data_IF_984167449996
#
_entry.id   IF_984167449996
#
_cell.length_a   1.000
_cell.length_b   1.000
_cell.length_c   1.000
_cell.angle_alpha   90.00
_cell.angle_beta   90.00
_cell.angle_gamma   90.00
#
_symmetry.space_group_name_H-M   'P 1'
#
loop_
_entity.id
_entity.type
_entity.pdbx_description
1 polymer ?
#
# COMPACT_ATOMS: atom_id res chain seq x y z
N UNK A 1 -20.52 38.17 8.61
CA UNK A 1 -21.62 38.36 9.80
C UNK A 1 -21.62 36.72 10.02
N UNK A 2 -21.10 36.66 11.59
CA UNK A 2 -20.70 35.67 12.46
C UNK A 2 -21.98 34.87 12.43
N UNK A 3 -21.51 33.86 12.69
CA UNK A 3 -22.04 32.64 13.70
C UNK A 3 -20.94 31.68 14.68
N UNK A 4 -21.06 31.81 15.95
CA UNK A 4 -20.08 31.24 16.76
C UNK A 4 -20.66 30.24 17.35
N UNK A 5 -20.57 29.27 18.00
CA UNK A 5 -20.57 28.26 18.96
C UNK A 5 -21.09 27.45 19.20
N UNK A 6 -21.22 26.06 18.93
CA UNK A 6 -21.12 24.96 20.54
C UNK A 6 -20.44 24.20 20.68
N UNK A 7 -19.29 24.36 21.71
CA UNK A 7 -18.77 23.66 22.39
C UNK A 7 -19.47 22.77 23.08
N UNK A 8 -19.78 21.25 22.76
CA UNK A 8 -20.09 20.22 24.38
C UNK A 8 -19.16 18.74 24.54
N UNK A 9 -18.36 18.62 26.01
CA UNK A 9 -17.96 18.00 26.20
C UNK A 9 -18.52 17.10 26.53
N UNK A 10 -18.70 15.69 26.16
CA UNK A 10 -18.92 14.44 27.08
C UNK A 10 -18.10 13.80 27.44
N UNK A 11 -17.61 13.48 28.78
CA UNK A 11 -16.56 12.98 29.64
C UNK A 11 -17.69 11.56 29.64
N UNK A 12 -17.22 10.40 29.58
CA UNK A 12 -17.82 9.27 30.25
C UNK A 12 -16.69 8.14 30.15
N UNK A 13 -15.56 8.31 31.81
CA UNK A 13 -15.22 7.22 31.94
C UNK A 13 -16.01 5.59 32.30
N UNK A 14 -15.54 4.87 31.75
CA UNK A 14 -16.32 3.82 32.98
C UNK A 14 -14.66 2.21 32.66
N UNK A 15 -14.43 2.60 33.90
CA UNK A 15 -13.33 1.51 34.08
C UNK A 15 -14.10 0.09 34.90
N UNK A 16 -14.13 -1.38 34.13
CA UNK A 16 -14.16 -2.12 35.08
C UNK A 16 -13.03 -3.01 34.62
N UNK A 17 -12.28 -3.89 35.59
CA UNK A 17 -11.35 -4.82 35.49
C UNK A 17 -12.27 -5.94 35.88
N UNK A 18 -11.32 -7.53 35.63
CA UNK A 18 -11.57 -8.28 36.47
C UNK A 18 -10.65 -9.44 35.47
N UNK A 19 -9.82 -10.07 36.64
CA UNK A 19 -8.35 -10.65 36.26
C UNK A 19 -9.62 -11.82 36.05
N UNK A 20 -8.57 -13.23 35.82
CA UNK A 20 -8.06 -14.39 36.50
C UNK A 20 -7.23 -15.18 35.40
N UNK A 21 -6.29 -15.94 35.92
CA UNK A 21 -6.05 -16.78 35.86
C UNK A 21 -6.27 -18.19 36.22
N UNK A 22 -6.29 -19.30 36.15
CA UNK A 22 -5.46 -20.42 37.15
C UNK A 22 -4.60 -20.90 36.13
N UNK A 23 -3.41 -21.36 36.42
CA UNK A 23 -2.17 -22.22 36.89
C UNK A 23 -2.30 -23.77 37.19
N UNK A 24 -1.86 -24.29 36.78
CA UNK A 24 -1.21 -25.67 37.38
C UNK A 24 -0.48 -26.37 36.56
N UNK A 25 0.79 -26.69 36.22
CA UNK A 25 1.67 -27.50 37.14
C UNK A 25 1.82 -28.99 35.90
N UNK A 26 3.09 -29.27 36.64
CA UNK A 26 4.25 -30.75 36.43
C UNK A 26 4.65 -31.26 35.24
N UNK A 27 5.55 -31.36 34.88
CA UNK A 27 7.17 -31.93 36.11
C UNK A 27 7.36 -32.91 34.88
N UNK A 28 9.06 -33.05 35.06
CA UNK A 28 9.95 -33.84 35.05
C UNK A 28 10.80 -33.71 34.23
N UNK A 29 12.23 -33.57 34.92
CA UNK A 29 13.50 -34.76 35.28
C UNK A 29 14.21 -34.75 33.64
N UNK A 30 15.38 -34.18 33.61
CA UNK A 30 16.29 -35.15 33.14
C UNK A 30 17.59 -34.30 32.46
N UNK A 31 18.95 -33.67 33.32
CA UNK A 31 19.98 -34.47 33.64
C UNK A 31 20.76 -34.13 32.90
N UNK A 32 21.87 -33.53 33.00
CA UNK A 32 23.63 -34.02 32.70
C UNK A 32 24.20 -33.55 31.58
N UNK A 33 24.79 -32.64 31.38
CA UNK A 33 25.97 -32.44 31.75
C UNK A 33 26.90 -31.49 31.43
N UNK A 34 28.12 -30.78 32.37
CA UNK A 34 28.89 -30.08 32.21
C UNK A 34 30.42 -30.47 31.45
N UNK A 35 30.45 -29.25 30.51
CA UNK A 35 32.05 -28.85 30.30
C UNK A 35 32.28 -27.33 29.84
N UNK A 36 32.51 -26.35 30.25
CA UNK A 36 33.64 -25.70 30.64
C UNK A 36 35.25 -25.74 30.38
N UNK A 37 35.74 -25.41 29.98
CA UNK A 37 36.03 -23.35 29.35
C UNK A 37 36.75 -23.56 28.75
N UNK A 38 36.75 -22.24 27.47
CA UNK A 38 38.30 -21.53 27.29
C UNK A 38 37.78 -20.68 26.08
N UNK A 39 38.28 -19.16 26.85
CA UNK A 39 39.08 -17.89 25.72
C UNK A 39 38.90 -17.93 24.72
N UNK A 40 38.43 -16.83 23.89
CA UNK A 40 39.10 -15.97 22.85
C UNK A 40 37.83 -16.08 21.90
N UNK A 41 37.04 -14.67 22.76
CA UNK A 41 37.37 -13.42 21.07
C UNK A 41 36.69 -12.27 21.95
N UNK A 42 37.42 -11.02 21.60
CA UNK A 42 37.08 -9.77 21.64
C UNK A 42 36.76 -9.25 20.31
N UNK A 43 36.35 -10.00 19.45
CA UNK A 43 36.29 -9.47 17.82
C UNK A 43 34.98 -9.30 17.13
N UNK A 44 34.61 -9.77 18.13
CA UNK A 44 32.97 -10.11 17.24
C UNK A 44 31.96 -8.72 17.49
N UNK A 45 32.48 -7.60 18.51
CA UNK A 45 31.92 -6.62 18.69
C UNK A 45 31.87 -5.56 17.59
N UNK A 46 32.96 -5.06 16.60
CA UNK A 46 33.55 -4.04 15.80
C UNK A 46 32.39 -4.55 14.32
N UNK A 47 31.80 -5.36 14.39
CA UNK A 47 31.01 -5.77 12.95
C UNK A 47 29.72 -5.92 13.04
N UNK A 48 28.98 -5.21 14.27
CA UNK A 48 27.88 -5.19 14.81
C UNK A 48 27.53 -3.45 14.69
N UNK A 49 28.23 -2.55 14.45
CA UNK A 49 27.87 -1.05 15.03
C UNK A 49 28.42 -0.74 13.05
N UNK A 50 28.09 -1.28 12.37
CA UNK A 50 27.87 -1.15 10.87
C UNK A 50 26.95 -2.05 9.84
N UNK A 51 26.09 -2.64 10.85
CA UNK A 51 24.86 -2.81 9.85
C UNK A 51 24.37 -1.63 10.13
N UNK A 52 23.46 -0.66 8.81
CA UNK A 52 22.98 -0.37 8.87
C UNK A 52 21.39 -0.89 8.46
N UNK A 53 20.57 -0.66 9.34
CA UNK A 53 19.05 -1.03 9.24
C UNK A 53 18.73 -0.96 7.79
N UNK A 54 19.92 -1.23 6.73
CA UNK A 54 19.27 -0.88 5.61
C UNK A 54 17.75 -1.70 5.00
N UNK A 55 16.60 -1.03 5.23
CA UNK A 55 15.54 -1.31 4.30
C UNK A 55 16.26 -1.66 3.12
N UNK A 56 15.41 -2.37 2.48
CA UNK A 56 15.77 -3.01 1.06
C UNK A 56 15.83 -2.08 0.48
N UNK A 57 17.43 -2.16 -0.33
CA UNK A 57 17.93 -1.16 -1.04
C UNK A 57 17.14 -0.86 -2.56
N UNK A 58 16.29 0.16 -2.78
CA UNK A 58 15.86 0.26 -3.42
C UNK A 58 16.34 1.30 -3.80
N UNK A 59 16.29 1.44 -5.37
CA UNK A 59 17.12 2.07 -6.04
C UNK A 59 15.58 3.47 -6.11
N UNK A 60 16.21 4.58 -5.99
CA UNK A 60 15.56 5.81 -6.08
C UNK A 60 14.96 6.06 -7.84
N UNK A 61 13.39 6.29 -7.58
CA UNK A 61 13.11 6.88 -8.72
C UNK A 61 12.69 5.70 -9.38
N UNK A 62 12.79 3.88 -9.03
CA UNK A 62 12.38 3.09 -9.57
C UNK A 62 10.94 2.46 -9.44
N UNK A 63 10.03 1.55 -10.00
CA UNK A 63 9.20 1.08 -9.92
C UNK A 63 9.11 0.49 -8.33
N UNK A 64 9.92 0.00 -8.06
CA UNK A 64 10.16 -0.47 -6.41
C UNK A 64 9.85 0.58 -5.33
N UNK A 65 10.59 1.79 -5.64
CA UNK A 65 10.64 3.33 -4.69
C UNK A 65 9.28 3.50 -4.88
N UNK A 66 8.97 3.65 -6.34
CA UNK A 66 6.85 4.19 -6.06
C UNK A 66 6.06 3.23 -5.04
N UNK A 67 6.46 1.57 -5.21
CA UNK A 67 6.04 1.11 -4.52
C UNK A 67 5.51 0.81 -3.11
N UNK A 68 6.84 0.95 -2.68
CA UNK A 68 7.49 0.68 -0.96
C UNK A 68 6.98 2.18 -0.55
N UNK A 69 7.40 3.43 -1.47
CA UNK A 69 7.27 4.85 -0.20
C UNK A 69 6.52 5.46 -0.92
N UNK A 70 4.84 5.17 -1.78
CA UNK A 70 4.12 6.27 -1.85
C UNK A 70 2.99 5.00 -2.20
N UNK A 71 3.16 3.94 -3.25
CA UNK A 71 1.92 2.81 -3.95
C UNK A 71 1.34 3.57 -4.73
N UNK A 72 1.49 2.51 -5.31
CA UNK A 72 1.47 2.54 -7.05
C UNK A 72 -0.62 2.05 -7.76
N UNK A 73 -1.45 1.93 -6.80
CA UNK A 73 -2.62 1.52 -6.97
C UNK A 73 -3.94 2.76 -6.43
N UNK A 74 -4.63 2.66 -7.42
CA UNK A 74 -5.87 3.23 -6.83
C UNK A 74 -6.89 2.48 -7.29
N UNK A 75 -7.65 2.22 -6.24
CA UNK A 75 -9.03 1.54 -6.17
C UNK A 75 -10.15 2.07 -6.82
N UNK A 76 -11.56 1.41 -7.29
CA UNK A 76 -12.78 1.94 -8.00
C UNK A 76 -13.77 0.75 -6.96
N UNK A 77 -14.74 1.71 -7.15
CA UNK A 77 -16.38 0.94 -6.82
C UNK A 77 -16.55 0.32 -7.96
N UNK A 78 -17.62 -0.92 -7.74
CA UNK A 78 -18.12 -1.64 -8.88
C UNK A 78 -19.32 -0.42 -9.80
N UNK A 79 -18.74 -0.71 -11.51
CA UNK A 79 -19.02 -0.08 -12.29
C UNK A 79 -18.60 1.28 -12.39
N UNK A 80 -17.50 1.75 -11.88
CA UNK A 80 -17.22 3.30 -11.41
C UNK A 80 -16.01 3.57 -12.05
N UNK A 81 -15.77 4.83 -12.20
CA UNK A 81 -14.33 5.16 -13.02
C UNK A 81 -13.56 7.06 -11.90
N UNK A 82 -14.67 7.21 -11.06
CA UNK A 82 -14.92 8.16 -10.09
C UNK A 82 -13.43 8.15 -8.86
N UNK A 83 -12.89 9.12 -9.16
CA UNK A 83 -11.90 9.05 -8.00
C UNK A 83 -12.36 9.55 -6.21
N UNK A 84 -12.53 9.01 -5.62
CA UNK A 84 -12.51 9.38 -4.31
C UNK A 84 -11.54 10.35 -3.59
N UNK A 85 -11.99 10.68 -2.40
CA UNK A 85 -10.98 11.10 -1.70
C UNK A 85 -9.20 10.67 -0.98
N UNK A 86 -9.27 8.83 -0.78
CA UNK A 86 -8.01 8.37 -0.41
C UNK A 86 -7.53 8.64 -2.08
N UNK A 87 -7.96 8.14 -3.05
CA UNK A 87 -7.82 7.85 -4.08
C UNK A 87 -6.47 9.24 -4.86
N UNK A 88 -7.22 10.54 -4.38
CA UNK A 88 -7.16 11.70 -5.23
C UNK A 88 -5.83 11.97 -4.12
N UNK A 89 -5.61 11.58 -3.04
CA UNK A 89 -4.90 11.66 -1.57
C UNK A 89 -3.31 11.56 -2.83
N UNK A 90 -3.69 9.52 -2.67
CA UNK A 90 -2.50 8.89 -3.01
C UNK A 90 -1.93 9.35 -4.57
N UNK A 91 -2.87 9.90 -5.32
CA UNK A 91 -2.44 10.38 -6.25
C UNK A 91 -1.19 11.97 -5.90
N UNK A 92 -2.07 12.88 -5.52
CA UNK A 92 -1.31 13.67 -5.21
C UNK A 92 0.24 13.37 -4.63
N UNK A 93 0.39 12.69 -3.85
CA UNK A 93 1.78 11.80 -3.18
C UNK A 93 2.69 10.84 -4.92
N UNK A 94 2.28 10.33 -5.44
CA UNK A 94 2.34 9.82 -6.75
C UNK A 94 2.76 10.98 -7.87
N UNK A 95 2.21 11.94 -7.51
CA UNK A 95 2.40 13.20 -8.15
C UNK A 95 3.78 14.07 -8.02
N UNK A 96 3.95 14.17 -6.62
CA UNK A 96 4.92 14.80 -6.20
C UNK A 96 6.02 13.99 -6.09
N UNK A 97 6.27 12.55 -6.13
CA UNK A 97 7.27 11.24 -6.42
C UNK A 97 7.92 11.54 -8.01
N UNK A 98 6.49 11.53 -8.92
CA UNK A 98 6.95 11.60 -10.20
C UNK A 98 7.66 12.95 -10.71
N UNK A 99 7.42 14.14 -9.64
CA UNK A 99 8.08 15.19 -10.09
C UNK A 99 9.73 15.22 -9.54
N UNK A 100 9.73 14.79 -8.83
CA UNK A 100 10.75 14.33 -7.47
C UNK A 100 12.18 13.90 -8.68
N UNK A 101 11.44 12.69 -9.46
CA UNK A 101 12.19 11.68 -10.36
C UNK A 101 12.59 11.81 -11.62
N UNK A 102 11.71 12.85 -11.90
CA UNK A 102 11.53 13.41 -13.46
C UNK A 102 10.96 12.11 -14.55
N UNK A 103 10.07 11.05 -13.71
CA UNK A 103 9.53 9.97 -14.21
C UNK A 103 8.84 10.25 -15.14
N UNK A 104 8.81 9.21 -16.26
CA UNK A 104 7.41 8.38 -17.41
C UNK A 104 6.84 7.57 -17.12
N UNK A 105 5.53 8.03 -16.87
CA UNK A 105 4.74 6.60 -16.35
C UNK A 105 3.46 5.89 -17.60
N UNK A 106 3.36 5.04 -17.19
CA UNK A 106 2.28 4.34 -17.85
C UNK A 106 0.75 4.01 -16.64
N UNK A 107 -0.41 4.32 -16.59
CA UNK A 107 -1.08 3.92 -16.28
C UNK A 107 -2.31 3.13 -17.15
N UNK A 108 -2.27 1.80 -16.08
CA UNK A 108 -2.56 1.10 -16.15
C UNK A 108 -4.56 0.33 -15.85
N UNK A 109 -5.40 0.30 -16.41
CA UNK A 109 -6.90 0.15 -15.85
C UNK A 109 -7.05 -0.89 -15.56
N UNK A 110 -7.70 -1.28 -15.19
CA UNK A 110 -8.19 -2.65 -14.27
C UNK A 110 -10.02 -2.88 -14.02
N UNK A 111 -10.12 -4.04 -13.95
CA UNK A 111 -11.62 -4.49 -14.25
C UNK A 111 -11.70 -6.01 -12.90
N UNK A 112 -12.87 -6.44 -12.61
CA UNK A 112 -13.28 -7.22 -12.32
C UNK A 112 -13.80 -8.30 -13.14
N UNK A 113 -13.91 -9.30 -13.20
CA UNK A 113 -14.51 -10.84 -13.84
C UNK A 113 -15.57 -10.19 -14.53
N UNK A 114 -16.98 -9.63 -13.70
CA UNK A 114 -17.80 -9.37 -14.21
C UNK A 114 -18.57 -8.63 -15.76
N UNK A 115 -19.06 -8.89 -16.56
CA UNK A 115 -19.64 -8.44 -17.32
C UNK A 115 -18.76 -8.31 -19.16
N UNK A 116 -18.69 -8.28 -20.12
CA UNK A 116 -17.85 -8.63 -21.27
C UNK A 116 -16.73 -7.66 -21.24
N UNK A 117 -15.89 -8.74 -21.93
CA UNK A 117 -14.63 -8.17 -22.77
C UNK A 117 -14.24 -6.71 -23.01
N UNK A 118 -15.08 -6.68 -23.89
CA UNK A 118 -15.26 -5.50 -24.12
C UNK A 118 -15.96 -4.18 -23.45
N UNK A 119 -16.99 -4.41 -22.42
CA UNK A 119 -17.31 -3.33 -21.63
C UNK A 119 -15.57 -2.96 -20.92
N UNK A 120 -15.28 -4.20 -20.16
CA UNK A 120 -13.89 -3.84 -18.99
C UNK A 120 -13.17 -3.43 -19.83
N UNK A 121 -12.50 -3.51 -21.21
CA UNK A 121 -11.64 -2.86 -21.73
C UNK A 121 -11.70 -1.30 -21.68
N UNK A 122 -13.19 -1.21 -21.64
CA UNK A 122 -13.76 0.48 -22.27
C UNK A 122 -13.67 1.35 -20.10
N UNK A 123 -14.53 0.02 -19.87
CA UNK A 123 -14.55 0.94 -18.18
C UNK A 123 -12.76 1.25 -17.36
N UNK A 124 -11.78 -0.17 -18.12
CA UNK A 124 -10.39 -0.12 -17.43
C UNK A 124 -10.00 1.44 -18.19
N UNK A 125 -10.09 1.73 -19.59
CA UNK A 125 -9.48 2.90 -20.21
C UNK A 125 -10.26 4.10 -19.39
N UNK A 126 -11.81 4.05 -18.73
CA UNK A 126 -12.03 5.26 -18.07
C UNK A 126 -11.54 5.20 -16.58
N UNK A 127 -10.96 4.37 -16.45
CA UNK A 127 -10.21 4.66 -15.04
C UNK A 127 -8.84 5.20 -14.93
N UNK A 128 -7.92 4.39 -16.06
CA UNK A 128 -6.99 5.05 -16.46
C UNK A 128 -7.10 6.55 -17.27
N UNK A 129 -7.82 6.78 -17.95
CA UNK A 129 -7.86 8.00 -17.70
C UNK A 129 -8.40 9.07 -16.68
N UNK A 130 -8.89 8.92 -16.20
CA UNK A 130 -10.04 9.39 -15.00
C UNK A 130 -8.77 9.41 -13.84
N UNK A 131 -7.30 8.58 -14.02
CA UNK A 131 -6.16 8.63 -12.84
C UNK A 131 -5.21 10.03 -13.96
N UNK A 132 -5.04 9.64 -15.01
CA UNK A 132 -3.90 10.84 -15.89
C UNK A 132 -4.37 12.07 -15.74
N UNK A 133 -6.19 11.93 -16.09
CA UNK A 133 -6.66 13.82 -15.98
C UNK A 133 -6.28 14.47 -14.75
N UNK A 134 -6.68 13.49 -13.53
CA UNK A 134 -5.99 14.22 -12.19
C UNK A 134 -4.54 14.40 -11.88
N UNK A 135 -4.01 13.98 -12.28
CA UNK A 135 -2.27 13.60 -12.81
C UNK A 135 -1.97 15.53 -13.18
N UNK A 136 -2.77 15.72 -14.44
CA UNK A 136 -2.56 16.66 -15.48
C UNK A 136 -2.72 17.74 -14.41
N UNK A 137 -4.26 17.62 -13.88
CA UNK A 137 -4.38 18.94 -13.19
C UNK A 137 -3.92 19.29 -11.75
N UNK A 138 -3.08 18.34 -11.67
CA UNK A 138 -1.91 18.67 -10.40
C UNK A 138 -0.32 19.01 -11.36
N UNK A 139 -0.36 19.37 -12.00
CA UNK A 139 1.00 19.80 -13.04
C UNK A 139 1.54 18.90 -13.95
N UNK A 140 1.60 17.57 -13.89
CA UNK A 140 2.25 16.74 -14.84
C UNK A 140 1.87 17.11 -16.52
N UNK A 141 3.08 16.62 -17.03
CA UNK A 141 3.09 16.84 -18.08
C UNK A 141 2.36 15.46 -18.92
N UNK A 142 1.33 15.88 -19.71
CA UNK A 142 0.67 14.86 -20.51
C UNK A 142 1.60 13.83 -21.54
N UNK A 143 2.42 14.77 -21.94
CA UNK A 143 3.47 13.69 -22.41
C UNK A 143 4.40 12.80 -21.77
N UNK A 144 4.55 12.84 -20.23
CA UNK A 144 4.68 12.22 -19.28
C UNK A 144 3.75 10.89 -19.09
N UNK A 145 2.72 10.69 -19.29
CA UNK A 145 2.07 10.23 -19.01
C UNK A 145 1.46 8.83 -20.27
N UNK A 146 1.43 7.84 -20.62
CA UNK A 146 0.50 7.13 -21.00
C UNK A 146 -0.87 6.47 -20.79
N UNK A 147 -1.50 5.81 -21.22
CA UNK A 147 -2.68 4.75 -20.72
C UNK A 147 -2.63 3.46 -21.42
N UNK A 148 -3.28 3.14 -20.85
CA UNK A 148 -3.65 1.46 -21.37
C UNK A 148 -4.61 0.67 -20.33
N UNK A 149 -5.53 0.15 -21.33
CA UNK A 149 -6.41 -1.01 -20.58
C UNK A 149 -6.09 -2.18 -20.94
N UNK A 150 -6.02 -3.18 -19.79
CA UNK A 150 -6.51 -4.72 -19.74
C UNK A 150 -7.88 -4.91 -19.35
N UNK A 151 -9.03 -4.32 -19.36
CA UNK A 151 -9.86 -4.52 -18.84
C UNK A 151 -9.64 -5.73 -17.60
N UNK A 152 -10.75 -6.80 -17.89
CA UNK A 152 -10.64 -8.15 -16.45
C UNK A 152 -9.46 -9.27 -16.91
N UNK A 153 -8.69 -8.65 -17.99
CA UNK A 153 -7.58 -9.69 -18.76
C UNK A 153 -6.41 -10.28 -17.35
N UNK A 154 -6.58 -8.93 -16.65
CA UNK A 154 -5.02 -9.06 -15.83
C UNK A 154 -5.84 -8.80 -14.15
N UNK A 155 -5.96 -9.77 -13.90
CA UNK A 155 -6.60 -9.73 -12.51
C UNK A 155 -5.16 -9.60 -11.38
N UNK A 156 -5.56 -9.01 -10.12
CA UNK A 156 -4.52 -9.12 -9.32
C UNK A 156 -4.89 -10.08 -8.57
N UNK A 157 -6.10 -10.54 -8.10
CA UNK A 157 -6.29 -11.91 -7.26
C UNK A 157 -7.47 -12.40 -8.24
N UNK A 158 -6.97 -14.10 -8.03
CA UNK A 158 -7.78 -14.93 -8.89
C UNK A 158 -9.25 -15.14 -8.16
N UNK A 159 -10.40 -14.90 -8.10
CA UNK A 159 -11.84 -15.30 -7.17
C UNK A 159 -12.82 -14.81 -7.49
N UNK A 160 -14.14 -15.37 -7.40
CA UNK A 160 -15.45 -14.62 -8.01
C UNK A 160 -16.24 -14.64 -6.45
N UNK A 161 -15.27 -13.32 -5.44
CA UNK A 161 -16.10 -12.99 -4.88
C UNK A 161 -15.76 -11.77 -4.19
N UNK A 162 -16.03 -10.70 -3.77
CA UNK A 162 -16.49 -9.55 -3.10
C UNK A 162 -14.45 -8.99 -2.90
N UNK A 163 -13.79 -9.86 -2.09
CA UNK A 163 -12.71 -9.07 -1.77
C UNK A 163 -11.81 -9.52 -3.51
N UNK A 164 -11.96 -10.51 -3.79
CA UNK A 164 -10.99 -10.48 -4.77
C UNK A 164 -11.43 -9.57 -6.18
N UNK A 165 -12.56 -9.10 -5.94
CA UNK A 165 -13.23 -7.91 -7.10
C UNK A 165 -12.75 -6.57 -6.90
N UNK A 166 -12.80 -6.59 -5.65
CA UNK A 166 -12.48 -5.57 -5.12
C UNK A 166 -10.83 -4.80 -5.31
N UNK A 167 -9.61 -5.92 -5.32
CA UNK A 167 -8.52 -5.98 -5.66
C UNK A 167 -8.53 -5.76 -7.00
N UNK A 168 -9.20 -6.06 -7.67
CA UNK A 168 -9.24 -6.26 -9.42
C UNK A 168 -9.79 -5.00 -9.83
N UNK A 169 -10.49 -4.05 -9.41
CA UNK A 169 -10.80 -2.84 -9.81
C UNK A 169 -10.11 -1.79 -9.45
N UNK A 170 -9.13 -1.95 -10.05
CA UNK A 170 -8.14 -0.83 -9.66
C UNK A 170 -7.21 -0.27 -11.12
N UNK A 171 -6.72 1.16 -10.71
CA UNK A 171 -5.20 1.76 -12.00
C UNK A 171 -4.02 1.34 -11.06
N UNK A 172 -2.92 1.01 -12.13
CA UNK A 172 -1.34 1.06 -11.44
C UNK A 172 -0.87 2.21 -12.09
N UNK A 173 -0.11 2.58 -11.64
CA UNK A 173 1.06 3.61 -11.97
C UNK A 173 2.25 2.67 -12.03
N UNK A 174 2.71 2.45 -13.85
CA UNK A 174 3.81 2.01 -13.94
C UNK A 174 5.28 2.74 -14.29
N UNK A 175 6.00 2.57 -13.60
CA UNK A 175 7.28 3.63 -14.12
C UNK A 175 7.88 3.19 -15.00
N UNK A 176 8.05 3.85 -16.61
CA UNK A 176 9.19 3.54 -17.83
C UNK A 176 10.17 3.67 -17.92
#
# INVERSE_FOLDING_TARGET
MFYKILLSIFLAAFISACSTTPKDTADASGSGSSSDPSSGDSDILADLENTELGGPNVNPGSQEDLVVNVGDRVFFGYDRSDLDSDAKELLQDQVAWIKQHNASITIEGHCDERGTREYNLALGEKRAQAVKNYMISLGISSSQISTISFGKERPAVVGSNDGAWSQNRRSVTTVN
#
